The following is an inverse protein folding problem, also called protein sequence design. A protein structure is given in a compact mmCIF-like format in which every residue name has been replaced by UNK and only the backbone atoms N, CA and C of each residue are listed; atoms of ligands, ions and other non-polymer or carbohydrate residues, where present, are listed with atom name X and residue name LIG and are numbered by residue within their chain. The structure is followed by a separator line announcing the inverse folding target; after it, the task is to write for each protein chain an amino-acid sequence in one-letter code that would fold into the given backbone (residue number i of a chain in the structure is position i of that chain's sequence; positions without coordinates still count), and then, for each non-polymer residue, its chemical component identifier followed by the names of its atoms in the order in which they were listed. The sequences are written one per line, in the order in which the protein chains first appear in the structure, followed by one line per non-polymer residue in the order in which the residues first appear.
data_IF_017254883481
#
_entry.id   IF_017254883481
#
_cell.length_a   1.000
_cell.length_b   1.000
_cell.length_c   1.000
_cell.angle_alpha   90.00
_cell.angle_beta   90.00
_cell.angle_gamma   90.00
#
_symmetry.space_group_name_H-M   'P 1'
#
loop_
_entity.id
_entity.type
_entity.pdbx_description
1 polymer ?
#
# COMPACT_ATOMS: atom_id res chain seq x y z
N UNK A 1 -46.60 42.85 -35.70
CA UNK A 1 -45.22 42.61 -36.59
C UNK A 1 -44.46 43.72 -35.39
N UNK A 2 -43.25 43.79 -35.29
CA UNK A 2 -42.54 43.07 -35.39
C UNK A 2 -41.92 41.84 -34.08
N UNK A 3 -41.47 40.91 -34.94
CA UNK A 3 -40.58 39.46 -34.07
C UNK A 3 -39.67 39.67 -34.26
N UNK A 4 -39.23 39.75 -33.00
CA UNK A 4 -37.37 39.56 -32.80
C UNK A 4 -37.19 38.89 -33.04
N UNK A 5 -36.29 38.07 -34.16
CA UNK A 5 -35.27 36.91 -33.91
C UNK A 5 -34.28 37.41 -32.71
N UNK A 6 -34.40 36.19 -32.26
CA UNK A 6 -32.89 36.38 -31.32
C UNK A 6 -32.12 35.04 -32.07
N UNK A 7 -30.61 35.50 -32.63
CA UNK A 7 -29.66 34.66 -33.39
C UNK A 7 -29.64 33.63 -32.39
N UNK A 8 -29.13 32.42 -32.96
CA UNK A 8 -28.49 31.51 -31.77
C UNK A 8 -27.05 31.71 -32.24
N UNK A 9 -26.72 31.87 -30.63
CA UNK A 9 -25.20 31.91 -30.18
C UNK A 9 -25.12 30.29 -30.36
N UNK A 10 -24.40 30.30 -31.76
CA UNK A 10 -23.81 29.10 -32.36
C UNK A 10 -22.65 28.70 -31.06
N UNK A 11 -22.68 27.24 -30.28
CA UNK A 11 -22.01 27.31 -29.16
C UNK A 11 -20.65 26.38 -30.32
N UNK A 12 -19.09 27.21 -30.23
CA UNK A 12 -18.75 26.86 -30.73
C UNK A 12 -18.14 25.43 -29.62
N UNK A 13 -18.65 24.34 -30.04
CA UNK A 13 -18.06 22.88 -29.79
C UNK A 13 -16.36 23.23 -30.32
N UNK A 14 -15.40 23.22 -28.72
CA UNK A 14 -13.99 22.71 -29.51
C UNK A 14 -13.78 21.73 -29.11
N UNK A 15 -14.24 21.20 -30.28
CA UNK A 15 -13.17 19.71 -30.51
C UNK A 15 -11.95 19.92 -30.53
N UNK A 16 -11.48 19.94 -29.95
CA UNK A 16 -9.91 19.37 -30.41
C UNK A 16 -9.47 18.32 -31.43
N UNK A 17 -9.04 18.70 -32.89
CA UNK A 17 -8.89 17.91 -33.52
C UNK A 17 -7.81 16.96 -33.33
N UNK A 18 -8.38 15.43 -34.04
CA UNK A 18 -6.66 14.43 -33.53
C UNK A 18 -5.61 14.31 -33.76
N UNK A 19 -5.34 15.33 -34.53
CA UNK A 19 -3.88 16.17 -34.60
C UNK A 19 -3.73 16.86 -33.66
N UNK A 20 -4.20 17.87 -33.05
CA UNK A 20 -3.96 18.48 -31.72
C UNK A 20 -3.91 17.63 -30.79
N UNK A 21 -4.73 16.73 -30.23
CA UNK A 21 -4.65 15.53 -29.76
C UNK A 21 -3.64 14.35 -29.58
N UNK A 22 -2.56 14.41 -30.66
CA UNK A 22 -2.04 13.60 -30.94
C UNK A 22 -0.03 14.51 -30.77
N UNK A 23 -0.54 16.04 -30.85
CA UNK A 23 0.66 16.70 -30.91
C UNK A 23 0.86 16.93 -29.24
N UNK A 24 -0.29 17.06 -28.54
CA UNK A 24 -0.32 17.11 -26.92
C UNK A 24 0.61 15.78 -26.48
N UNK A 25 0.04 14.66 -27.15
CA UNK A 25 0.10 13.47 -26.31
C UNK A 25 2.03 13.60 -26.90
N UNK A 26 2.86 13.53 -28.08
CA UNK A 26 3.88 13.68 -28.56
C UNK A 26 4.60 14.49 -27.46
N UNK A 27 4.29 15.96 -26.87
CA UNK A 27 4.57 16.54 -26.40
C UNK A 27 4.70 16.42 -24.69
N UNK A 28 3.37 16.12 -24.54
CA UNK A 28 3.37 15.21 -23.03
C UNK A 28 4.51 14.21 -22.83
N UNK A 29 4.56 13.38 -23.99
CA UNK A 29 5.50 11.99 -24.02
C UNK A 29 7.04 12.31 -23.47
N UNK A 30 7.57 13.32 -24.65
CA UNK A 30 8.87 13.91 -24.87
C UNK A 30 9.06 14.98 -23.04
N UNK A 31 8.20 15.14 -22.53
CA UNK A 31 7.93 16.08 -21.30
C UNK A 31 8.08 15.19 -20.15
N UNK A 32 7.83 14.46 -20.27
CA UNK A 32 8.39 13.16 -19.33
C UNK A 32 9.64 12.78 -19.61
N UNK A 33 9.80 12.75 -20.32
CA UNK A 33 11.24 11.54 -21.14
C UNK A 33 12.58 12.59 -21.13
N UNK A 34 12.49 14.29 -20.80
CA UNK A 34 13.24 15.59 -20.61
C UNK A 34 13.05 14.89 -18.50
N UNK A 35 12.05 15.21 -17.97
CA UNK A 35 12.09 15.21 -16.92
C UNK A 35 12.55 13.93 -16.30
N UNK A 36 12.27 12.63 -16.65
CA UNK A 36 12.38 11.19 -15.82
C UNK A 36 13.60 10.57 -16.77
N UNK A 37 14.52 11.05 -17.44
CA UNK A 37 15.58 10.72 -18.46
C UNK A 37 16.60 9.47 -17.71
N UNK A 38 16.82 9.90 -16.49
CA UNK A 38 17.33 9.58 -14.93
C UNK A 38 16.21 8.01 -14.76
N UNK A 39 15.36 8.37 -14.21
CA UNK A 39 14.13 7.20 -14.32
C UNK A 39 14.40 6.17 -14.92
N UNK A 40 14.17 6.33 -16.23
CA UNK A 40 14.08 5.67 -17.57
C UNK A 40 15.65 5.03 -17.63
N UNK A 41 16.17 5.23 -16.95
CA UNK A 41 17.72 4.95 -16.85
C UNK A 41 17.59 3.28 -16.42
N UNK A 42 16.76 3.87 -14.70
CA UNK A 42 17.15 3.01 -13.72
C UNK A 42 15.99 1.77 -14.18
N UNK A 43 14.78 2.55 -14.51
CA UNK A 43 13.51 1.50 -15.41
C UNK A 43 14.20 0.29 -16.43
N UNK A 44 14.80 0.76 -17.54
CA UNK A 44 15.54 0.06 -18.65
C UNK A 44 16.63 -1.06 -17.91
N UNK A 45 17.33 -0.55 -17.01
CA UNK A 45 18.50 -1.89 -16.27
C UNK A 45 17.73 -3.00 -15.47
N UNK A 46 16.04 -2.37 -14.87
CA UNK A 46 15.52 -3.57 -14.36
C UNK A 46 14.67 -4.74 -15.45
N UNK A 47 14.91 -4.28 -16.53
CA UNK A 47 14.31 -5.05 -17.40
C UNK A 47 14.73 -6.29 -17.95
N UNK A 48 14.22 -7.79 -18.07
CA UNK A 48 15.12 -8.82 -18.39
C UNK A 48 16.01 -8.57 -19.07
N UNK A 49 17.04 -9.54 -18.38
CA UNK A 49 18.38 -9.64 -19.22
C UNK A 49 18.28 -9.89 -20.70
N UNK A 50 18.73 -9.52 -21.89
CA UNK A 50 18.51 -9.45 -22.78
C UNK A 50 19.29 -8.59 -23.85
N UNK A 51 18.65 -8.53 -25.77
CA UNK A 51 19.92 -7.94 -26.44
C UNK A 51 18.52 -6.62 -25.78
N UNK A 52 17.33 -6.80 -26.05
CA UNK A 52 16.25 -5.56 -25.85
C UNK A 52 16.45 -4.67 -24.61
N UNK A 53 17.05 -5.39 -23.70
CA UNK A 53 17.25 -4.45 -22.03
C UNK A 53 18.37 -3.71 -22.33
N UNK A 54 19.55 -4.32 -23.60
CA UNK A 54 20.97 -3.54 -23.78
C UNK A 54 20.56 -2.34 -24.47
N UNK A 55 19.37 -2.53 -25.13
CA UNK A 55 19.10 -1.70 -26.76
C UNK A 55 18.65 -0.17 -26.00
N UNK A 56 17.53 -0.96 -25.10
CA UNK A 56 17.03 0.36 -24.15
C UNK A 56 17.66 0.83 -22.95
N UNK A 57 18.69 0.18 -22.47
CA UNK A 57 19.33 1.21 -21.32
C UNK A 57 20.53 2.06 -22.03
N UNK A 58 21.04 1.46 -23.42
CA UNK A 58 21.89 2.13 -24.01
C UNK A 58 20.87 3.25 -24.53
N UNK A 59 19.56 3.24 -24.98
CA UNK A 59 19.29 4.40 -25.88
C UNK A 59 18.63 5.28 -24.32
N UNK A 60 18.54 5.38 -23.09
CA UNK A 60 17.91 5.50 -21.88
C UNK A 60 19.09 6.63 -21.49
N UNK A 61 19.90 6.26 -21.06
CA UNK A 61 21.33 6.64 -20.98
C UNK A 61 22.50 7.59 -22.01
N UNK A 62 21.92 7.40 -23.18
CA UNK A 62 22.02 8.06 -24.54
C UNK A 62 21.22 9.68 -24.34
N UNK A 63 19.97 9.23 -23.69
CA UNK A 63 18.65 10.72 -23.47
C UNK A 63 19.23 11.26 -22.51
N UNK A 64 19.72 10.33 -21.02
CA UNK A 64 19.93 11.25 -19.82
C UNK A 64 21.11 11.77 -20.13
N UNK A 65 22.35 11.72 -20.77
CA UNK A 65 23.33 12.33 -21.23
C UNK A 65 23.52 13.43 -22.00
N UNK A 66 22.28 13.28 -23.01
CA UNK A 66 22.52 14.67 -23.54
C UNK A 66 21.36 15.75 -23.13
N UNK A 67 20.15 15.18 -22.35
CA UNK A 67 19.54 15.89 -21.08
C UNK A 67 20.21 16.83 -19.77
N UNK A 68 21.60 15.61 -19.40
CA UNK A 68 22.09 16.11 -18.58
C UNK A 68 22.66 18.03 -18.19
N UNK A 69 23.33 18.63 -19.28
CA UNK A 69 23.57 19.47 -19.47
C UNK A 69 22.57 21.04 -18.99
N UNK A 70 21.40 20.05 -19.44
CA UNK A 70 20.51 21.46 -19.42
C UNK A 70 19.66 21.36 -17.91
N UNK A 71 20.32 20.65 -16.87
CA UNK A 71 20.21 20.91 -15.52
C UNK A 71 18.78 20.48 -14.96
N UNK A 72 17.77 20.13 -16.12
CA UNK A 72 16.54 19.79 -15.70
C UNK A 72 16.65 18.77 -14.52
N UNK A 73 17.89 18.28 -14.36
CA UNK A 73 16.88 16.78 -13.63
C UNK A 73 18.20 17.29 -12.58
N UNK A 74 18.92 18.28 -12.21
CA UNK A 74 18.83 18.99 -10.91
C UNK A 74 17.60 19.77 -9.88
N UNK A 75 16.38 20.35 -11.39
CA UNK A 75 15.89 20.80 -10.71
C UNK A 75 14.81 20.50 -9.98
N UNK A 76 14.77 19.36 -10.52
CA UNK A 76 13.44 17.62 -9.99
C UNK A 76 13.39 17.52 -8.19
N UNK A 77 14.47 17.22 -7.90
CA UNK A 77 15.11 17.22 -6.24
C UNK A 77 14.74 18.56 -5.69
N UNK A 78 14.94 19.67 -6.23
CA UNK A 78 15.04 21.09 -5.57
C UNK A 78 13.26 21.04 -5.55
N UNK A 79 12.96 21.22 -6.53
CA UNK A 79 11.59 21.58 -7.09
C UNK A 79 10.28 20.43 -5.96
N UNK A 80 10.24 19.11 -6.16
CA UNK A 80 10.11 18.77 -4.52
C UNK A 80 10.27 18.87 -3.54
N UNK A 81 11.86 19.53 -3.02
CA UNK A 81 12.08 20.16 -2.03
C UNK A 81 11.10 21.58 -1.87
N UNK A 82 10.97 22.44 -2.86
CA UNK A 82 10.42 23.22 -2.77
C UNK A 82 8.64 23.46 -2.78
N UNK A 83 8.24 22.40 -3.40
CA UNK A 83 6.78 22.15 -3.14
C UNK A 83 6.68 21.26 -2.28
N UNK A 84 7.73 20.70 -1.38
CA UNK A 84 7.40 19.97 -0.08
C UNK A 84 7.65 20.88 0.91
N UNK A 85 8.17 22.25 0.54
CA UNK A 85 8.22 23.79 1.63
C UNK A 85 6.92 24.41 1.51
N UNK A 86 6.09 24.08 0.58
CA UNK A 86 4.88 24.52 0.19
C UNK A 86 3.59 23.83 0.57
N UNK A 87 4.00 22.71 1.19
CA UNK A 87 2.93 21.56 1.93
C UNK A 87 2.21 20.53 0.48
N UNK A 88 3.11 20.74 -0.47
CA UNK A 88 3.50 19.48 -1.71
C UNK A 88 4.03 18.62 -1.50
N UNK A 89 3.49 17.37 -1.22
CA UNK A 89 4.29 16.23 -0.81
C UNK A 89 3.36 15.12 -2.06
N UNK A 90 4.17 14.29 -2.65
CA UNK A 90 4.42 12.93 -3.28
C UNK A 90 3.33 12.00 -2.39
N UNK A 91 3.37 12.35 -1.10
CA UNK A 91 2.51 11.77 -0.36
C UNK A 91 0.68 12.08 -0.42
N UNK A 92 0.04 11.37 -0.31
CA UNK A 92 -1.74 12.17 -0.03
C UNK A 92 -1.68 12.61 1.16
N UNK A 93 -2.69 13.80 0.78
CA UNK A 93 -2.61 15.07 1.72
C UNK A 93 -2.71 14.56 3.36
N UNK A 94 -2.22 13.77 4.16
CA UNK A 94 -2.28 13.65 5.77
C UNK A 94 -0.93 13.82 6.27
N UNK A 95 0.30 13.63 5.33
CA UNK A 95 1.47 13.65 6.06
C UNK A 95 2.16 14.99 6.63
N UNK A 96 1.63 16.29 6.47
CA UNK A 96 2.34 17.59 6.58
C UNK A 96 1.76 18.52 7.34
N UNK A 97 0.77 17.56 8.79
CA UNK A 97 0.49 18.55 10.14
C UNK A 97 0.84 17.48 10.78
N UNK A 98 2.43 17.72 11.68
CA UNK A 98 2.25 18.15 12.83
C UNK A 98 4.24 18.24 12.64
N UNK A 99 5.01 19.86 12.49
CA UNK A 99 6.20 20.24 12.75
C UNK A 99 6.05 21.41 12.94
N UNK A 100 5.79 22.21 13.65
CA UNK A 100 5.95 23.80 13.94
C UNK A 100 5.92 24.33 15.51
N UNK A 101 7.01 24.67 16.02
CA UNK A 101 7.37 25.45 17.28
C UNK A 101 7.32 24.80 18.81
N UNK A 102 8.47 23.87 18.67
CA UNK A 102 9.03 24.07 20.58
C UNK A 102 10.07 25.17 19.67
N UNK A 103 9.81 26.25 21.17
CA UNK A 103 10.87 27.13 21.31
C UNK A 103 10.83 27.58 22.76
N UNK A 104 11.84 28.62 23.69
CA UNK A 104 12.31 27.33 24.99
C UNK A 104 11.77 28.46 26.03
N UNK A 105 11.43 27.97 27.07
CA UNK A 105 11.78 28.94 28.37
C UNK A 105 12.34 27.86 29.68
N UNK A 106 12.91 28.31 30.03
CA UNK A 106 13.64 27.68 32.10
C UNK A 106 13.29 27.43 32.97
N UNK A 107 13.76 26.20 33.47
CA UNK A 107 13.92 25.79 34.60
C UNK A 107 13.35 26.36 35.94
N UNK A 108 12.89 25.41 37.13
CA UNK A 108 13.15 25.39 38.07
C UNK A 108 11.07 25.94 38.89
N UNK A 109 11.14 25.24 40.50
CA UNK A 109 11.01 23.93 40.67
C UNK A 109 9.25 24.07 41.41
N UNK A 110 9.40 22.70 41.79
CA UNK A 110 8.17 22.23 42.03
C UNK A 110 7.31 22.55 44.25
N UNK A 111 6.80 23.19 44.48
CA UNK A 111 6.08 23.30 45.71
C UNK A 111 4.48 22.97 45.77
N UNK A 112 4.20 22.74 46.69
CA UNK A 112 2.80 21.93 46.66
C UNK A 112 1.37 22.52 47.32
N UNK A 113 0.82 21.78 47.19
CA UNK A 113 -0.80 21.98 48.23
C UNK A 113 -1.84 22.20 47.17
N UNK A 114 -2.82 21.14 47.09
CA UNK A 114 -4.25 21.53 47.52
C UNK A 114 -5.19 22.18 48.41
N UNK A 115 -6.24 22.46 48.62
CA UNK A 115 -7.68 22.59 47.65
C UNK A 115 -8.52 23.45 48.15
N UNK A 116 -9.37 23.64 46.64
CA UNK A 116 -11.35 23.82 47.07
C UNK A 116 -12.00 25.39 46.67
N UNK A 117 -12.67 25.19 45.57
CA UNK A 117 -14.06 25.46 45.80
C UNK A 117 -14.42 26.90 45.24
N UNK A 118 -15.17 26.87 43.90
CA UNK A 118 -16.73 27.67 44.65
C UNK A 118 -16.84 28.92 43.13
N UNK A 119 -18.04 28.95 42.25
CA UNK A 119 -18.08 29.84 41.27
C UNK A 119 -18.70 31.59 41.64
N UNK A 120 -18.45 32.43 40.39
CA UNK A 120 -19.59 32.98 40.17
C UNK A 120 -19.11 33.82 38.66
N UNK A 121 -19.63 34.30 37.81
CA UNK A 121 -19.63 35.74 36.90
C UNK A 121 -20.91 36.57 37.39
N UNK A 122 -21.15 37.94 37.49
CA UNK A 122 -20.73 38.41 36.27
C UNK A 122 -20.41 39.91 35.90
N UNK A 123 -19.81 41.14 35.19
CA UNK A 123 -19.98 42.22 34.67
C UNK A 123 -19.27 42.91 33.98
N UNK A 124 -19.93 43.60 32.93
CA UNK A 124 -19.13 44.59 32.04
C UNK A 124 -19.67 45.95 32.19
N UNK A 125 -19.19 47.12 30.87
CA UNK A 125 -18.38 47.36 30.90
C UNK A 125 -18.15 49.36 30.73
N UNK A 126 -17.31 50.12 30.34
CA UNK A 126 -16.98 50.60 28.61
C UNK A 126 -15.85 50.81 27.98
N UNK A 127 -15.50 50.42 26.49
CA UNK A 127 -15.08 51.64 25.29
C UNK A 127 -13.70 51.75 25.43
N UNK A 128 -13.26 51.20 24.55
CA UNK A 128 -12.88 51.46 23.13
C UNK A 128 -11.54 52.53 23.00
N UNK A 129 -10.62 53.30 22.18
CA UNK A 129 -10.16 52.66 20.90
C UNK A 129 -9.07 52.10 20.34
N UNK A 130 -9.25 52.08 18.71
CA UNK A 130 -7.88 51.42 18.32
C UNK A 130 -7.24 52.73 17.68
N UNK A 131 -6.10 52.12 16.68
CA UNK A 131 -5.57 53.11 16.03
C UNK A 131 -5.48 52.34 14.67
N UNK A 132 -5.13 53.14 13.32
CA UNK A 132 -5.11 52.41 12.09
C UNK A 132 -4.17 52.28 11.12
N UNK A 133 -4.34 51.78 10.02
CA UNK A 133 -3.63 51.63 9.01
C UNK A 133 -3.34 53.05 8.43
N UNK A 134 -2.05 52.86 7.77
CA UNK A 134 -1.14 54.25 7.08
C UNK A 134 -0.69 53.47 6.04
N UNK A 135 -0.85 53.69 4.73
CA UNK A 135 -0.34 53.30 3.36
C UNK A 135 0.70 54.29 2.76
N UNK A 136 1.70 53.62 2.21
CA UNK A 136 3.01 53.84 1.30
C UNK A 136 2.44 55.23 0.06
N UNK A 137 3.21 56.49 -0.27
CA UNK A 137 3.58 56.32 -1.47
C UNK A 137 5.41 56.63 -2.33
N UNK A 138 5.32 56.59 -3.36
CA UNK A 138 7.05 56.60 -4.42
C UNK A 138 7.32 57.47 -4.59
N UNK A 139 8.42 57.67 -5.66
CA UNK A 139 9.49 56.89 -5.58
C UNK A 139 10.53 58.79 -6.32
N UNK A 140 11.98 58.47 -6.45
CA UNK A 140 12.64 59.63 -7.23
C UNK A 140 13.88 59.01 -7.31
N UNK A 141 14.67 58.68 -8.45
CA UNK A 141 15.91 58.39 -9.09
C UNK A 141 15.87 59.21 -10.15
N UNK A 142 17.18 60.41 -10.16
CA UNK A 142 18.05 59.57 -11.18
C UNK A 142 19.82 59.87 -11.18
N UNK A 143 20.30 59.05 -11.70
CA UNK A 143 21.89 59.24 -12.67
C UNK A 143 23.03 59.27 -11.36
N UNK A 144 24.27 58.64 -12.02
CA UNK A 144 24.47 58.25 -13.33
C UNK A 144 26.08 57.55 -12.97
N UNK A 145 26.66 56.40 -13.67
CA UNK A 145 27.99 56.13 -14.08
C UNK A 145 28.80 55.61 -13.28
N UNK A 146 29.11 54.25 -13.60
CA UNK A 146 30.73 54.18 -13.75
C UNK A 146 31.04 52.21 -14.24
N UNK A 147 30.76 51.82 -15.08
CA UNK A 147 31.54 50.21 -15.46
C UNK A 147 33.36 50.30 -15.54
N UNK A 148 34.00 49.10 -16.01
CA UNK A 148 33.87 48.28 -15.04
C UNK A 148 35.58 48.12 -14.93
N UNK A 149 35.85 47.22 -13.47
CA UNK A 149 37.12 46.66 -13.55
C UNK A 149 37.36 45.39 -13.06
N UNK A 150 38.01 44.39 -13.87
CA UNK A 150 37.93 43.21 -13.50
C UNK A 150 38.88 42.77 -12.08
N UNK A 151 38.58 42.12 -11.27
CA UNK A 151 39.68 41.30 -10.47
C UNK A 151 39.31 39.58 -10.10
N UNK A 152 40.54 39.21 -9.79
CA UNK A 152 40.45 37.23 -10.38
C UNK A 152 40.16 36.22 -9.61
N UNK A 153 39.97 35.31 -9.57
CA UNK A 153 39.06 34.09 -8.88
C UNK A 153 40.13 33.91 -7.46
N UNK A 154 39.86 33.98 -6.04
CA UNK A 154 40.20 33.60 -5.64
C UNK A 154 40.12 32.28 -4.58
N UNK A 155 41.29 31.74 -4.15
CA UNK A 155 41.68 30.23 -4.25
C UNK A 155 40.79 29.63 -3.51
N UNK A 156 40.68 27.80 -4.16
CA UNK A 156 39.76 26.93 -3.37
C UNK A 156 39.75 27.10 -1.67
N UNK A 157 39.05 27.15 -1.52
CA UNK A 157 38.52 26.30 0.31
C UNK A 157 37.90 24.94 0.48
N UNK A 158 39.21 24.24 1.21
CA UNK A 158 38.67 22.76 1.19
C UNK A 158 37.17 22.21 1.77
N UNK A 159 37.07 20.97 1.36
CA UNK A 159 35.42 20.87 1.76
C UNK A 159 35.44 20.65 2.67
N UNK A 160 33.95 21.11 3.44
CA UNK A 160 33.72 21.32 5.03
C UNK A 160 33.72 19.74 5.32
N UNK A 161 34.62 19.41 6.22
CA UNK A 161 34.99 17.61 6.75
C UNK A 161 33.69 17.60 7.80
N UNK A 162 32.88 16.28 7.37
CA UNK A 162 32.26 15.68 8.50
C UNK A 162 32.07 15.80 9.28
N UNK A 163 31.56 16.32 10.87
CA UNK A 163 32.07 15.76 12.19
C UNK A 163 31.80 14.44 11.95
N UNK A 164 32.51 13.50 12.92
CA UNK A 164 32.57 12.14 13.19
C UNK A 164 31.39 11.85 13.78
N UNK A 165 30.86 11.52 13.11
CA UNK A 165 29.13 10.51 13.51
C UNK A 165 29.81 9.87 14.88
N UNK A 166 28.93 10.14 16.03
CA UNK A 166 29.04 8.87 17.43
C UNK A 166 29.07 7.72 16.79
N UNK A 167 29.78 6.83 17.36
CA UNK A 167 29.45 5.69 17.58
C UNK A 167 28.76 5.41 18.30
N UNK A 168 27.30 4.66 17.68
CA UNK A 168 25.79 4.15 18.70
C UNK A 168 26.88 3.40 20.02
N UNK A 169 26.29 3.44 21.12
CA UNK A 169 27.23 2.79 22.14
C UNK A 169 26.23 0.90 22.05
N UNK A 170 27.39 0.50 22.17
CA UNK A 170 27.76 -0.72 22.23
C UNK A 170 26.83 -1.54 23.32
N UNK A 171 25.56 -2.47 23.03
CA UNK A 171 25.57 -3.23 24.17
C UNK A 171 24.31 -2.48 24.84
N UNK A 172 23.09 -2.23 23.85
CA UNK A 172 22.31 -2.74 25.13
C UNK A 172 21.42 -4.06 24.31
N UNK A 173 21.50 -5.13 25.25
CA UNK A 173 20.72 -6.09 24.63
C UNK A 173 19.30 -5.88 24.09
N UNK A 174 18.81 -5.99 23.32
CA UNK A 174 17.18 -6.40 22.92
C UNK A 174 16.66 -7.16 24.38
N UNK A 175 15.51 -6.91 24.65
CA UNK A 175 15.07 -8.06 25.32
C UNK A 175 14.90 -8.82 24.71
N UNK A 176 15.26 -10.41 24.98
CA UNK A 176 14.95 -11.52 24.48
C UNK A 176 13.61 -11.72 24.35
N UNK A 177 13.34 -12.04 22.60
CA UNK A 177 11.84 -12.16 22.28
C UNK A 177 11.57 -13.39 23.27
N UNK A 178 11.25 -13.45 24.11
CA UNK A 178 10.31 -14.89 24.69
C UNK A 178 9.39 -15.94 23.64
N UNK A 179 10.95 -17.51 23.47
CA UNK A 179 10.16 -17.77 22.37
C UNK A 179 8.61 -18.28 23.12
N UNK A 180 7.42 -17.70 22.70
CA UNK A 180 6.12 -18.48 22.67
C UNK A 180 6.84 -20.36 22.25
N UNK A 181 5.88 -21.17 23.29
CA UNK A 181 6.04 -22.22 22.75
C UNK A 181 5.67 -22.49 21.85
N UNK A 182 6.67 -23.30 20.88
CA UNK A 182 6.40 -23.60 19.44
C UNK A 182 5.67 -25.12 19.40
N UNK A 183 4.15 -24.31 19.26
CA UNK A 183 3.22 -25.53 19.24
C UNK A 183 3.86 -26.00 17.44
N UNK A 184 4.17 -26.66 17.40
CA UNK A 184 4.47 -27.61 16.11
C UNK A 184 3.19 -28.30 15.42
N UNK A 185 2.91 -26.77 14.64
CA UNK A 185 1.69 -27.31 13.67
C UNK A 185 1.92 -28.66 13.35
N UNK A 186 1.24 -29.72 13.33
CA UNK A 186 0.80 -30.88 12.51
C UNK A 186 0.86 -30.25 11.03
N UNK A 187 1.51 -30.84 9.61
CA UNK A 187 1.33 -30.39 8.62
C UNK A 187 0.14 -30.77 7.77
N UNK A 188 -0.91 -31.35 8.55
CA UNK A 188 -2.11 -31.69 7.57
C UNK A 188 -2.23 -30.71 6.89
N UNK A 189 -2.22 -30.63 5.65
CA UNK A 189 -2.89 -29.47 4.64
C UNK A 189 -4.54 -29.87 5.64
N UNK A 190 -4.92 -28.71 5.46
CA UNK A 190 -6.68 -28.63 5.77
C UNK A 190 -7.30 -28.98 4.56
N UNK A 191 -8.02 -29.86 4.14
CA UNK A 191 -8.33 -30.15 2.93
C UNK A 191 -9.70 -29.23 3.26
N UNK A 192 -9.94 -28.66 2.20
CA UNK A 192 -11.25 -27.65 2.48
C UNK A 192 -12.52 -28.25 1.60
N UNK A 193 -13.19 -28.36 2.83
CA UNK A 193 -14.82 -29.17 2.60
C UNK A 193 -15.68 -28.05 1.45
N UNK A 194 -15.89 -28.84 0.33
CA UNK A 194 -16.24 -28.16 -0.50
C UNK A 194 -17.36 -27.54 -0.28
N UNK A 195 -17.79 -26.42 -0.81
CA UNK A 195 -19.53 -25.79 -0.28
C UNK A 195 -19.97 -26.23 -1.15
N UNK A 196 -21.49 -26.26 -1.21
CA UNK A 196 -22.90 -26.71 -1.60
C UNK A 196 -22.38 -25.91 -3.38
N UNK A 197 -22.91 -26.43 -4.27
CA UNK A 197 -22.69 -26.24 -5.76
C UNK A 197 -23.11 -25.31 -5.77
N UNK A 198 -22.31 -24.00 -6.88
CA UNK A 198 -22.72 -22.59 -7.96
C UNK A 198 -23.87 -22.72 -8.34
N UNK A 199 -24.81 -22.30 -8.76
CA UNK A 199 -25.75 -22.71 -9.98
C UNK A 199 -25.47 -20.89 -10.95
N UNK A 200 -25.98 -20.84 -12.22
CA UNK A 200 -26.30 -19.80 -12.89
C UNK A 200 -27.63 -19.23 -12.22
N UNK A 201 -28.70 -19.38 -11.78
CA UNK A 201 -29.64 -19.07 -11.28
C UNK A 201 -29.62 -18.60 -9.88
N UNK A 202 -28.56 -18.93 -9.45
CA UNK A 202 -28.33 -18.35 -7.53
C UNK A 202 -26.70 -17.94 -7.92
N UNK A 203 -25.77 -17.46 -8.15
CA UNK A 203 -24.26 -17.14 -8.46
C UNK A 203 -24.02 -16.53 -7.26
N UNK A 204 -23.04 -17.22 -6.96
CA UNK A 204 -22.16 -17.52 -5.73
C UNK A 204 -21.20 -15.66 -5.94
N UNK A 205 -21.06 -15.05 -5.02
CA UNK A 205 -20.27 -13.73 -4.65
C UNK A 205 -19.22 -14.00 -3.73
N UNK A 206 -18.52 -13.77 -4.49
CA UNK A 206 -16.72 -14.17 -3.98
C UNK A 206 -15.60 -12.57 -3.68
N UNK A 207 -15.91 -12.22 -2.69
CA UNK A 207 -14.91 -11.39 -2.65
C UNK A 207 -13.44 -11.68 -2.14
N UNK A 208 -12.97 -11.03 -3.11
CA UNK A 208 -10.82 -11.31 -2.62
C UNK A 208 -10.32 -10.27 -2.08
N UNK A 209 -9.93 -10.51 -0.87
CA UNK A 209 -9.73 -9.20 0.03
C UNK A 209 -8.68 -9.51 0.56
N UNK A 210 -8.11 -8.22 0.58
CA UNK A 210 -6.61 -8.16 1.59
C UNK A 210 -5.72 -7.25 0.59
N UNK A 211 -4.15 -7.51 1.12
CA UNK A 211 -3.05 -6.63 0.47
C UNK A 211 -2.72 -6.82 -0.97
N UNK A 212 -1.36 -6.60 -1.10
CA UNK A 212 -0.63 -7.31 -2.61
C UNK A 212 -0.25 -8.49 -2.26
N UNK A 213 -0.34 -9.58 -1.07
CA UNK A 213 -0.37 -11.13 -1.26
C UNK A 213 -1.94 -11.73 -1.80
N UNK A 214 -2.29 -10.61 -2.03
CA UNK A 214 -4.40 -11.12 -2.79
C UNK A 214 -4.01 -10.35 -4.10
N UNK A 215 -3.43 -8.96 -4.36
CA UNK A 215 -3.68 -8.66 -5.32
C UNK A 215 -2.28 -9.03 -6.48
N UNK A 216 -1.16 -9.32 -5.94
CA UNK A 216 -0.21 -9.76 -7.06
C UNK A 216 -0.64 -11.08 -6.74
N UNK A 217 -0.71 -12.03 -8.05
CA UNK A 217 -0.32 -13.34 -8.90
C UNK A 217 -2.02 -13.51 -8.71
N UNK A 218 -2.28 -13.67 -7.00
CA UNK A 218 -3.19 -14.68 -6.54
C UNK A 218 -5.03 -14.26 -7.28
N UNK A 219 -5.26 -13.19 -6.74
CA UNK A 219 -6.17 -12.65 -7.44
C UNK A 219 -6.53 -12.93 -9.06
N UNK A 220 -5.25 -12.49 -9.82
CA UNK A 220 -5.58 -12.91 -11.03
C UNK A 220 -5.53 -13.94 -11.30
N UNK A 221 -4.90 -15.00 -10.85
CA UNK A 221 -4.73 -16.15 -10.99
C UNK A 221 -6.28 -16.99 -11.05
N UNK A 222 -6.77 -16.87 -10.02
CA UNK A 222 -7.76 -17.34 -9.09
C UNK A 222 -8.98 -17.12 -10.21
N UNK A 223 -8.84 -15.80 -10.61
CA UNK A 223 -10.05 -15.35 -11.11
C UNK A 223 -10.13 -16.09 -12.78
N UNK A 224 -8.90 -16.17 -13.39
CA UNK A 224 -8.68 -17.26 -14.43
C UNK A 224 -9.22 -18.25 -14.50
N UNK A 225 -8.77 -18.96 -13.69
CA UNK A 225 -9.05 -20.29 -13.04
C UNK A 225 -10.27 -20.38 -13.07
N UNK A 226 -11.13 -19.34 -12.65
CA UNK A 226 -13.20 -19.11 -12.40
C UNK A 226 -13.46 -18.88 -13.79
N UNK A 227 -12.89 -18.39 -14.71
CA UNK A 227 -13.38 -17.81 -15.38
C UNK A 227 -14.60 -18.59 -16.46
N UNK A 228 -14.29 -20.37 -16.68
CA UNK A 228 -15.14 -21.07 -17.11
C UNK A 228 -16.78 -21.54 -16.16
N UNK A 229 -16.48 -20.77 -14.96
CA UNK A 229 -17.86 -21.21 -14.19
C UNK A 229 -18.33 -19.59 -13.78
N UNK A 230 -17.96 -18.51 -14.66
CA UNK A 230 -18.59 -16.98 -14.51
C UNK A 230 -20.22 -17.05 -14.20
N UNK A 231 -20.69 -18.10 -14.49
CA UNK A 231 -22.29 -17.54 -14.95
C UNK A 231 -22.80 -18.50 -13.61
N UNK A 232 -22.25 -18.99 -12.80
CA UNK A 232 -22.01 -19.53 -11.22
C UNK A 232 -21.44 -18.78 -10.44
N UNK A 233 -20.28 -18.12 -10.40
CA UNK A 233 -19.15 -17.52 -9.56
C UNK A 233 -19.20 -16.01 -10.32
N UNK A 234 -19.37 -15.10 -9.14
CA UNK A 234 -18.85 -13.66 -9.36
C UNK A 234 -17.92 -13.35 -8.57
N UNK A 235 -16.56 -12.94 -8.66
CA UNK A 235 -15.44 -12.44 -8.09
C UNK A 235 -16.19 -10.41 -8.42
N UNK A 236 -15.47 -10.29 -6.54
CA UNK A 236 -15.34 -9.15 -6.59
C UNK A 236 -14.04 -8.24 -5.78
N UNK A 237 -13.17 -7.45 -6.46
CA UNK A 237 -12.24 -6.77 -6.16
C UNK A 237 -12.52 -6.50 -5.03
N UNK A 238 -11.89 -6.68 -3.52
CA UNK A 238 -11.40 -5.72 -2.11
C UNK A 238 -10.09 -6.17 -1.85
N UNK A 239 -9.73 -5.97 -2.44
CA UNK A 239 -8.01 -5.60 -2.24
C UNK A 239 -7.22 -4.67 -2.97
N UNK A 240 -5.97 -3.88 -2.04
CA UNK A 240 -5.38 -2.76 -1.87
C UNK A 240 -3.75 -2.68 -1.38
N UNK A 241 -3.15 -2.42 -2.68
CA UNK A 241 -1.81 -3.11 -2.12
C UNK A 241 -1.17 -1.88 -1.12
N UNK A 242 0.13 -2.10 -0.55
CA UNK A 242 0.37 -1.15 0.78
C UNK A 242 -0.33 -0.97 2.10
N UNK A 243 -1.03 -1.98 2.29
CA UNK A 243 -2.02 -1.81 3.41
C UNK A 243 -2.25 -2.84 3.74
N UNK A 244 -2.64 -2.87 5.26
CA UNK A 244 -2.77 -4.04 6.60
C UNK A 244 -3.52 -3.87 7.32
N UNK A 245 -3.56 -4.57 8.27
CA UNK A 245 -4.88 -4.18 10.01
C UNK A 245 -4.39 -3.32 10.80
N UNK A 246 -2.72 -3.11 11.01
CA UNK A 246 -1.86 -2.71 11.57
C UNK A 246 -1.75 -1.10 12.02
N UNK A 247 -2.39 -0.69 10.79
CA UNK A 247 -2.45 0.85 10.72
C UNK A 247 -3.80 1.23 9.82
N UNK A 248 -4.73 1.71 10.53
CA UNK A 248 -6.02 1.64 9.79
C UNK A 248 -5.79 3.79 9.41
N UNK A 249 -5.05 4.07 9.93
CA UNK A 249 -4.73 5.71 9.79
C UNK A 249 -3.43 5.95 8.10
N UNK A 250 -3.11 4.66 8.35
CA UNK A 250 -2.50 4.44 6.14
C UNK A 250 -3.71 3.80 5.53
N UNK A 251 -4.49 2.73 5.93
CA UNK A 251 -6.13 2.02 5.57
C UNK A 251 -6.51 1.54 6.29
N UNK A 252 -7.98 2.20 6.06
CA UNK A 252 -9.47 1.43 6.87
C UNK A 252 -10.12 0.83 6.90
N UNK A 253 -9.92 -0.41 6.22
CA UNK A 253 -10.18 -1.85 6.05
C UNK A 253 -11.96 -1.61 6.50
N UNK A 254 -11.82 -1.34 7.90
CA UNK A 254 -13.41 -1.27 8.24
C UNK A 254 -14.32 0.06 7.30
N UNK A 255 -13.70 0.64 7.17
CA UNK A 255 -14.25 1.99 6.53
C UNK A 255 -14.66 1.63 4.77
N UNK A 256 -13.18 0.66 4.28
CA UNK A 256 -13.13 0.74 3.10
C UNK A 256 -13.26 -0.26 2.47
N UNK A 257 -13.43 -1.43 2.68
CA UNK A 257 -13.91 -2.57 2.44
C UNK A 257 -15.43 -2.65 2.22
N UNK A 258 -16.29 -2.46 3.12
CA UNK A 258 -18.07 -2.21 2.39
C UNK A 258 -18.01 -1.53 0.89
N UNK A 259 -17.21 -0.16 0.92
CA UNK A 259 -17.12 0.68 -0.43
C UNK A 259 -17.22 -0.17 -1.54
N UNK A 260 -16.29 -1.25 -1.31
CA UNK A 260 -15.46 -1.92 -2.66
C UNK A 260 -16.67 -3.35 -3.07
N UNK A 261 -17.35 -3.14 -1.77
CA UNK A 261 -18.52 -4.35 -2.39
C UNK A 261 -19.38 -3.53 -3.22
N UNK A 262 -19.88 -2.59 -3.50
CA UNK A 262 -20.92 -1.41 -4.36
C UNK A 262 -22.19 -2.25 -3.82
N UNK A 263 -22.53 -2.00 -2.79
CA UNK A 263 -23.64 -2.97 -2.00
C UNK A 263 -23.84 -4.32 -2.34
N UNK A 264 -23.08 -4.97 -3.14
CA UNK A 264 -22.99 -6.68 -3.74
C UNK A 264 -23.08 -7.37 -1.60
N UNK A 265 -23.23 -8.23 -1.04
CA UNK A 265 -23.47 -8.82 -0.34
C UNK A 265 -22.40 -10.38 -0.34
N UNK A 266 -21.11 -10.77 -0.44
CA UNK A 266 -20.32 -12.13 -0.35
C UNK A 266 -21.05 -13.21 0.32
N UNK A 267 -21.21 -14.24 -0.39
CA UNK A 267 -21.54 -15.66 0.21
C UNK A 267 -20.20 -16.27 0.83
N UNK A 268 -18.86 -15.73 0.25
CA UNK A 268 -17.62 -16.12 0.62
C UNK A 268 -16.59 -15.14 0.63
N UNK A 269 -15.89 -14.55 1.65
CA UNK A 269 -14.42 -13.67 1.31
C UNK A 269 -13.63 -14.72 1.33
N UNK A 270 -12.74 -14.21 0.40
CA UNK A 270 -10.96 -15.10 0.49
C UNK A 270 -10.20 -14.05 1.75
N UNK A 271 -9.49 -14.47 1.82
CA UNK A 271 -8.44 -13.23 2.90
C UNK A 271 -7.21 -13.65 2.51
N UNK A 272 -6.29 -12.26 2.31
CA UNK A 272 -4.95 -13.01 2.09
C UNK A 272 -3.81 -11.21 2.32
N UNK A 273 -3.99 -10.76 3.88
CA UNK A 273 -3.65 -10.20 4.39
C UNK A 273 -3.04 -9.96 5.33
N UNK A 274 -1.91 -9.10 5.44
CA UNK A 274 -1.00 -9.22 6.76
C UNK A 274 0.53 -8.67 6.81
N UNK A 275 0.94 -8.97 5.27
CA UNK A 275 2.34 -8.60 4.81
C UNK A 275 2.59 -7.46 5.70
N UNK A 276 1.92 -6.17 5.29
CA UNK A 276 2.64 -4.44 5.71
C UNK A 276 2.14 -4.96 7.30
N UNK A 277 2.35 -5.41 8.03
CA UNK A 277 1.61 -5.74 9.65
C UNK A 277 2.68 -5.65 10.49
N UNK A 278 3.82 -6.55 10.07
CA UNK A 278 5.15 -6.40 10.61
C UNK A 278 5.72 -5.04 11.66
N UNK A 279 5.14 -3.82 11.27
CA UNK A 279 5.70 -2.66 11.84
C UNK A 279 5.05 -2.16 13.47
N UNK A 280 5.95 -1.46 14.21
CA UNK A 280 4.98 -0.67 15.15
C UNK A 280 4.28 0.25 14.84
N UNK A 281 3.41 1.06 15.70
CA UNK A 281 1.93 1.66 15.26
C UNK A 281 1.96 2.38 16.69
N UNK A 282 1.31 3.96 16.46
CA UNK A 282 1.13 4.38 17.60
C UNK A 282 -0.51 4.52 17.94
N UNK A 283 -0.53 3.96 18.89
CA UNK A 283 -2.19 3.90 19.37
C UNK A 283 -2.21 4.46 20.88
N UNK A 284 -3.39 5.19 21.16
CA UNK A 284 -3.77 6.40 22.25
C UNK A 284 -2.21 7.02 22.66
N UNK A 285 -1.94 7.61 21.69
CA UNK A 285 -1.02 8.46 21.88
C UNK A 285 0.55 8.02 21.97
N UNK A 286 0.69 6.41 22.68
CA UNK A 286 1.44 5.62 22.62
C UNK A 286 2.16 4.80 21.18
N UNK A 287 3.53 4.83 21.10
CA UNK A 287 4.29 3.92 20.49
C UNK A 287 4.31 2.80 20.79
N UNK A 288 3.12 1.52 20.17
CA UNK A 288 3.35 0.19 20.38
C UNK A 288 4.36 -0.84 19.56
N UNK A 289 5.58 -1.17 19.70
CA UNK A 289 6.67 -1.76 19.33
C UNK A 289 5.83 -3.11 19.02
N UNK A 290 6.61 -3.58 17.89
CA UNK A 290 6.10 -4.86 16.75
C UNK A 290 6.34 -5.45 17.75
N UNK A 291 5.14 -6.64 18.36
CA UNK A 291 5.24 -7.69 18.88
C UNK A 291 5.24 -7.39 20.36
N UNK A 292 5.27 -6.47 21.13
CA UNK A 292 5.16 -6.15 22.44
C UNK A 292 3.50 -6.77 22.81
N UNK A 293 3.42 -7.01 24.26
CA UNK A 293 2.53 -7.87 24.42
C UNK A 293 0.94 -6.65 23.91
N UNK A 294 1.07 -5.57 24.06
CA UNK A 294 0.49 -4.26 23.73
C UNK A 294 -0.07 -4.10 22.65
N UNK A 295 1.08 -3.73 21.49
CA UNK A 295 1.03 -4.12 20.31
C UNK A 295 0.17 -5.56 19.70
N UNK A 296 0.34 -6.54 20.42
CA UNK A 296 -0.21 -8.22 20.34
C UNK A 296 -1.91 -7.68 20.91
N UNK A 297 -2.02 -7.57 21.98
CA UNK A 297 -3.43 -7.19 22.26
C UNK A 297 -4.24 -6.15 21.18
N UNK A 298 -3.80 -4.93 20.39
CA UNK A 298 -4.27 -4.13 20.07
C UNK A 298 -4.37 -4.85 18.31
N UNK A 299 -3.54 -5.00 17.90
CA UNK A 299 -3.61 -6.14 16.43
C UNK A 299 -4.36 -6.96 16.68
N UNK A 300 -4.86 -8.05 17.65
CA UNK A 300 -5.43 -9.45 18.30
C UNK A 300 -6.90 -8.60 17.74
N UNK A 301 -7.39 -7.23 18.49
CA UNK A 301 -8.90 -6.78 18.16
C UNK A 301 -8.85 -6.21 16.82
N UNK A 302 -8.00 -5.83 16.18
CA UNK A 302 -8.40 -5.48 14.89
C UNK A 302 -8.87 -6.46 14.20
N UNK A 303 -7.61 -7.71 13.80
CA UNK A 303 -7.98 -8.55 13.19
C UNK A 303 -9.34 -9.33 13.02
N UNK A 304 -9.60 -9.86 14.68
CA UNK A 304 -11.26 -9.88 14.88
C UNK A 304 -12.43 -9.37 15.19
N UNK A 305 -12.03 -7.75 14.77
CA UNK A 305 -13.12 -6.92 14.19
C UNK A 305 -13.09 -6.96 12.83
N UNK A 306 -12.45 -7.23 12.06
CA UNK A 306 -12.10 -7.16 11.03
C UNK A 306 -12.76 -8.80 10.47
N UNK A 307 -12.33 -9.98 10.85
CA UNK A 307 -13.18 -11.23 10.59
C UNK A 307 -14.54 -10.90 10.97
N UNK A 308 -14.99 -10.52 12.22
CA UNK A 308 -16.55 -10.05 12.55
C UNK A 308 -16.86 -9.22 11.36
N UNK A 309 -16.35 -8.20 10.44
CA UNK A 309 -17.29 -7.80 9.73
C UNK A 309 -17.24 -8.37 8.37
N UNK A 310 -15.99 -9.37 7.87
CA UNK A 310 -16.20 -9.90 6.52
C UNK A 310 -17.37 -10.99 7.13
N UNK A 311 -17.25 -11.90 8.10
CA UNK A 311 -18.64 -12.44 8.33
C UNK A 311 -19.75 -11.92 8.56
N UNK A 312 -20.52 -11.04 8.38
CA UNK A 312 -21.24 -10.81 8.25
C UNK A 312 -22.24 -11.06 7.17
N UNK A 313 -23.69 -10.93 7.31
CA UNK A 313 -24.52 -11.41 6.37
C UNK A 313 -24.81 -13.06 5.83
N UNK A 314 -23.98 -13.40 6.77
CA UNK A 314 -23.95 -14.95 6.36
C UNK A 314 -22.70 -15.07 5.09
N UNK A 315 -21.80 -14.55 5.02
CA UNK A 315 -20.35 -14.77 4.01
C UNK A 315 -19.32 -15.38 5.06
N UNK A 316 -19.10 -17.06 4.45
CA UNK A 316 -17.80 -17.56 4.59
C UNK A 316 -16.67 -16.71 4.48
N UNK A 317 -15.87 -16.82 5.76
CA UNK A 317 -14.53 -16.31 5.22
C UNK A 317 -13.29 -17.30 5.69
N UNK A 318 -12.46 -17.34 4.32
CA UNK A 318 -11.35 -18.07 4.23
C UNK A 318 -10.39 -17.19 4.41
N UNK A 319 -9.70 -17.57 5.32
CA UNK A 319 -8.31 -16.71 5.55
C UNK A 319 -6.99 -17.49 5.48
N UNK A 320 -6.27 -17.06 4.37
CA UNK A 320 -5.14 -17.59 3.61
C UNK A 320 -3.53 -17.62 4.55
N UNK A 321 -3.25 -18.66 5.43
CA UNK A 321 -1.93 -18.54 5.55
C UNK A 321 -0.86 -17.66 4.71
N UNK A 322 -0.19 -16.63 5.46
CA UNK A 322 0.57 -15.75 4.35
C UNK A 322 2.02 -16.69 4.37
N UNK A 323 2.93 -16.64 2.99
CA UNK A 323 3.66 -17.93 3.09
C UNK A 323 4.92 -17.36 3.61
N UNK A 324 5.41 -18.42 3.55
CA UNK A 324 7.01 -18.41 4.42
C UNK A 324 8.18 -17.41 3.20
N UNK A 325 8.49 -16.49 3.93
CA UNK A 325 9.05 -15.45 3.03
C UNK A 325 10.43 -15.28 2.81
N UNK A 326 11.91 -15.36 2.03
CA UNK A 326 13.04 -15.01 1.58
C UNK A 326 13.52 -14.59 2.70
N UNK A 327 13.13 -13.55 3.26
CA UNK A 327 13.82 -12.60 4.19
C UNK A 327 13.63 -13.22 5.22
N UNK A 328 14.68 -13.78 6.22
CA UNK A 328 14.64 -14.30 7.41
C UNK A 328 13.76 -13.53 8.30
N UNK A 329 14.29 -12.10 8.42
CA UNK A 329 13.64 -11.32 9.48
C UNK A 329 12.02 -10.74 8.73
N UNK A 330 11.42 -10.69 7.89
CA UNK A 330 10.50 -10.37 7.32
C UNK A 330 9.57 -12.18 7.64
N UNK A 331 9.80 -12.87 7.24
CA UNK A 331 9.34 -14.27 7.80
C UNK A 331 9.16 -14.46 8.90
N UNK A 332 9.70 -14.39 10.04
CA UNK A 332 9.83 -14.42 11.70
C UNK A 332 8.59 -13.04 11.85
N UNK A 333 8.38 -12.26 11.02
CA UNK A 333 7.60 -11.47 11.48
C UNK A 333 5.89 -12.24 11.14
N UNK A 334 5.66 -12.84 9.52
CA UNK A 334 4.53 -13.42 9.10
C UNK A 334 4.39 -14.21 9.82
N UNK A 335 4.87 -15.05 10.36
CA UNK A 335 4.73 -15.79 11.78
C UNK A 335 4.17 -15.83 12.74
N UNK A 336 4.75 -14.62 13.34
CA UNK A 336 3.94 -13.92 14.52
C UNK A 336 2.45 -13.33 13.92
N UNK A 337 2.38 -12.64 12.73
CA UNK A 337 1.11 -12.41 12.12
C UNK A 337 0.19 -13.68 11.76
N UNK A 338 0.53 -14.41 11.67
CA UNK A 338 -0.58 -15.52 10.89
C UNK A 338 -0.67 -16.70 12.53
N UNK A 339 0.20 -16.46 13.68
CA UNK A 339 0.17 -17.44 14.67
C UNK A 339 -1.80 -16.29 15.36
N UNK A 340 -1.29 -15.03 15.23
CA UNK A 340 -2.38 -13.93 15.60
C UNK A 340 -3.72 -14.45 14.81
N UNK A 341 -3.55 -14.23 13.27
CA UNK A 341 -4.98 -14.73 12.56
C UNK A 341 -5.29 -16.22 12.82
N UNK A 342 -4.18 -17.02 12.51
CA UNK A 342 -5.15 -18.39 12.87
C UNK A 342 -5.99 -18.61 14.15
N UNK A 343 -5.01 -18.00 15.46
CA UNK A 343 -5.90 -17.78 17.04
C UNK A 343 -7.40 -17.11 16.95
N UNK A 344 -7.35 -16.33 15.86
CA UNK A 344 -8.93 -15.16 15.54
C UNK A 344 -9.65 -15.96 14.95
N UNK A 345 -9.35 -16.55 14.02
CA UNK A 345 -9.98 -17.17 13.20
C UNK A 345 -10.46 -18.91 13.82
N UNK A 346 -9.82 -19.01 14.19
CA UNK A 346 -10.34 -20.39 15.24
C UNK A 346 -11.06 -20.34 16.18
N UNK A 347 -12.16 -18.83 16.95
CA UNK A 347 -12.94 -18.48 17.42
C UNK A 347 -14.42 -17.49 16.72
N UNK A 348 -13.80 -17.31 14.97
CA UNK A 348 -14.93 -17.40 14.62
C UNK A 348 -15.85 -18.31 13.92
N UNK A 349 -17.06 -19.22 14.29
CA UNK A 349 -17.81 -19.46 13.61
C UNK A 349 -18.05 -19.72 12.40
N UNK A 350 -17.63 -18.91 11.33
CA UNK A 350 -17.86 -18.90 10.02
C UNK A 350 -16.42 -18.16 9.29
N UNK A 351 -15.67 -18.57 9.97
CA UNK A 351 -13.94 -18.39 9.38
C UNK A 351 -13.38 -19.81 9.28
N UNK A 352 -12.67 -19.80 8.25
CA UNK A 352 -11.80 -20.90 7.75
C UNK A 352 -10.53 -20.89 7.65
N UNK A 353 -9.21 -21.28 8.48
CA UNK A 353 -7.80 -21.04 8.51
C UNK A 353 -7.38 -21.77 7.24
N UNK A 354 -6.66 -21.78 6.19
CA UNK A 354 -6.33 -22.28 5.04
C UNK A 354 -4.82 -22.13 5.07
N UNK A 355 -4.18 -23.12 5.35
CA UNK A 355 -2.57 -23.04 4.85
C UNK A 355 -2.31 -24.00 3.39
N UNK A 356 -1.69 -23.69 2.92
CA UNK A 356 -1.52 -24.04 0.91
C UNK A 356 0.49 -24.54 1.43
N UNK A 357 1.04 -24.28 2.65
CA UNK A 357 1.86 -24.65 2.14
C UNK A 357 2.34 -25.92 1.88
N UNK A 358 1.86 -27.21 1.90
CA UNK A 358 2.14 -28.47 0.94
C UNK A 358 2.36 -27.85 -0.67
N UNK A 359 1.77 -26.80 -1.40
CA UNK A 359 1.97 -26.36 -2.52
C UNK A 359 2.97 -25.78 -2.72
N UNK A 360 3.08 -24.31 -2.17
CA UNK A 360 4.18 -23.45 -2.17
C UNK A 360 5.11 -23.41 -1.01
N UNK A 361 5.39 -24.06 -0.28
CA UNK A 361 6.69 -23.93 0.67
C UNK A 361 7.34 -25.56 0.58
N UNK A 362 8.53 -25.13 0.99
CA UNK A 362 9.52 -26.71 0.39
C UNK A 362 9.43 -27.83 1.87
N UNK A 363 9.89 -29.02 1.52
CA UNK A 363 9.87 -30.28 2.59
C UNK A 363 9.51 -29.50 3.73
N UNK A 364 10.62 -28.73 4.23
CA UNK A 364 10.53 -28.23 5.35
C UNK A 364 9.58 -27.14 6.03
N UNK A 365 8.74 -26.96 5.55
CA UNK A 365 7.88 -25.71 5.40
C UNK A 365 8.27 -24.21 5.45
N UNK A 366 9.84 -23.87 4.28
CA UNK A 366 10.47 -22.53 4.47
C UNK A 366 10.06 -22.45 3.44
N UNK A 367 10.59 -20.93 2.67
CA UNK A 367 10.48 -20.14 1.69
C UNK A 367 11.22 -20.95 0.25
N UNK A 368 10.42 -21.35 -0.75
CA UNK A 368 10.72 -22.27 -2.00
C UNK A 368 10.48 -21.26 -2.75
N UNK A 369 11.64 -20.90 -3.89
CA UNK A 369 11.83 -20.07 -5.00
C UNK A 369 11.22 -21.12 -6.70
N UNK A 370 11.05 -22.11 -6.53
CA UNK A 370 11.05 -22.67 -7.32
C UNK A 370 10.04 -23.89 -7.24
N UNK A 371 9.76 -24.85 -7.80
CA UNK A 371 8.89 -26.10 -7.85
C UNK A 371 8.27 -26.66 -9.13
N UNK A 372 7.61 -27.83 -8.95
CA UNK A 372 7.37 -28.39 -10.00
C UNK A 372 6.01 -28.08 -10.26
N UNK A 373 5.48 -27.70 -11.50
CA UNK A 373 4.10 -27.26 -12.07
C UNK A 373 3.11 -28.35 -11.79
N UNK A 374 1.90 -27.80 -11.74
CA UNK A 374 0.90 -28.78 -11.45
C UNK A 374 1.25 -30.09 -12.29
N UNK A 375 1.21 -30.01 -13.75
CA UNK A 375 1.61 -31.06 -14.54
C UNK A 375 2.79 -32.09 -14.19
N UNK A 376 3.65 -31.48 -13.24
CA UNK A 376 4.69 -32.30 -12.90
C UNK A 376 5.70 -32.16 -13.73
N UNK A 377 5.89 -31.52 -15.07
CA UNK A 377 6.62 -31.76 -16.31
C UNK A 377 7.86 -30.73 -16.39
N UNK A 378 7.40 -29.80 -15.22
CA UNK A 378 8.49 -28.74 -15.54
C UNK A 378 8.40 -27.56 -14.75
N UNK A 379 10.08 -27.47 -13.99
CA UNK A 379 10.08 -26.26 -12.93
C UNK A 379 9.31 -25.02 -13.20
N UNK A 380 9.08 -24.79 -12.32
CA UNK A 380 8.63 -23.21 -11.98
C UNK A 380 8.78 -22.63 -11.00
N UNK A 381 9.25 -21.09 -11.04
CA UNK A 381 9.36 -19.85 -10.16
C UNK A 381 7.86 -20.03 -9.87
N UNK A 382 7.85 -19.99 -8.34
CA UNK A 382 6.84 -19.96 -7.63
C UNK A 382 6.51 -18.65 -6.69
N UNK A 383 7.71 -17.75 -6.48
CA UNK A 383 7.84 -16.79 -5.97
C UNK A 383 8.27 -15.60 -6.83
N UNK A 384 7.53 -14.68 -6.89
CA UNK A 384 8.50 -12.81 -6.93
C UNK A 384 10.01 -12.67 -6.56
N UNK A 385 10.57 -11.98 -7.61
CA UNK A 385 11.87 -11.49 -7.47
C UNK A 385 12.20 -10.76 -6.22
N UNK A 386 10.87 -10.03 -5.15
CA UNK A 386 11.40 -10.25 -4.05
C UNK A 386 10.91 -11.04 -3.11
N UNK A 387 10.51 -12.09 -3.24
CA UNK A 387 10.84 -13.23 -2.33
C UNK A 387 9.21 -13.33 -1.56
N UNK A 388 8.63 -12.18 -1.93
CA UNK A 388 7.58 -12.14 -0.84
C UNK A 388 5.96 -12.55 -1.79
N UNK A 389 5.72 -12.29 -3.03
CA UNK A 389 4.45 -12.66 -3.80
C UNK A 389 4.43 -13.92 -4.68
N UNK A 390 3.56 -14.36 -4.58
CA UNK A 390 3.63 -15.39 -5.52
C UNK A 390 3.48 -15.28 -7.11
N UNK A 391 4.43 -15.59 -7.92
CA UNK A 391 4.19 -15.76 -9.07
C UNK A 391 2.79 -16.15 -9.64
N UNK A 392 2.32 -16.23 -11.21
CA UNK A 392 1.49 -16.56 -11.73
C UNK A 392 1.51 -18.21 -11.90
N UNK A 393 2.63 -18.82 -11.35
CA UNK A 393 2.78 -20.40 -11.67
C UNK A 393 2.71 -20.43 -10.22
N UNK A 394 3.40 -19.89 -9.28
CA UNK A 394 3.24 -20.17 -7.57
C UNK A 394 1.32 -20.17 -7.54
N UNK A 395 1.28 -19.63 -7.39
CA UNK A 395 -0.53 -19.07 -7.48
C UNK A 395 -1.51 -20.29 -7.90
N UNK A 396 -1.16 -20.78 -9.20
CA UNK A 396 -1.54 -21.54 -10.17
C UNK A 396 -1.23 -23.34 -9.67
N UNK A 397 -0.77 -23.34 -8.59
CA UNK A 397 -0.48 -24.26 -7.60
C UNK A 397 -1.64 -24.34 -6.55
N UNK A 398 -2.01 -23.40 -5.75
CA UNK A 398 -2.79 -23.25 -4.88
C UNK A 398 -4.26 -23.06 -4.53
N UNK A 399 -4.59 -21.96 -6.25
CA UNK A 399 -6.15 -22.02 -6.98
C UNK A 399 -6.77 -22.99 -7.31
N UNK A 400 -6.74 -24.21 -7.74
CA UNK A 400 -7.48 -25.62 -7.87
C UNK A 400 -7.58 -25.81 -6.43
N UNK A 401 -7.29 -26.31 -5.15
CA UNK A 401 -7.85 -26.11 -4.28
C UNK A 401 -8.84 -24.96 -3.90
N UNK A 402 -8.93 -24.02 -4.27
CA UNK A 402 -9.88 -22.52 -4.09
C UNK A 402 -10.96 -23.24 -4.95
N UNK A 403 -10.54 -23.19 -6.04
CA UNK A 403 -12.33 -23.65 -7.72
C UNK A 403 -12.46 -24.85 -6.80
N UNK A 404 -12.14 -26.16 -6.57
CA UNK A 404 -12.74 -27.22 -5.83
C UNK A 404 -13.75 -27.16 -4.70
N UNK A 405 -12.99 -26.09 -3.92
CA UNK A 405 -13.73 -25.61 -2.86
C UNK A 405 -15.02 -24.58 -3.11
N UNK A 406 -14.72 -23.44 -4.04
CA UNK A 406 -15.93 -22.80 -4.29
C UNK A 406 -16.63 -23.19 -5.62
N UNK A 407 -16.56 -24.39 -6.10
CA UNK A 407 -17.60 -25.01 -7.41
C UNK A 407 -16.78 -26.43 -7.22
N UNK A 408 -17.24 -27.25 -6.43
CA UNK A 408 -17.18 -28.55 -6.64
C UNK A 408 -18.01 -29.31 -7.68
N UNK A 409 -17.57 -30.46 -8.13
CA UNK A 409 -18.25 -31.43 -9.14
C UNK A 409 -19.06 -31.45 -8.85
N UNK A 410 -20.32 -31.64 -9.79
CA UNK A 410 -21.44 -32.28 -9.68
C UNK A 410 -21.74 -33.57 -9.09
N UNK A 411 -21.62 -34.39 -7.80
CA UNK A 411 -22.31 -35.43 -7.34
C UNK A 411 -22.36 -36.73 -8.23
N UNK A 412 -21.45 -37.59 -8.91
CA UNK A 412 -21.95 -38.84 -9.63
C UNK A 412 -23.13 -38.99 -9.77
N UNK A 413 -23.96 -38.94 -10.43
CA UNK A 413 -25.50 -39.63 -10.31
C UNK A 413 -25.40 -41.05 -9.96
N UNK A 414 -26.28 -40.93 -8.70
CA UNK A 414 -26.33 -43.01 -7.86
C UNK A 414 -26.63 -43.29 -9.43
N UNK A 415 -25.72 -45.13 -9.36
CA UNK A 415 -26.03 -45.63 -10.87
C UNK A 415 -26.96 -46.50 -10.47
N UNK A 416 -28.06 -46.19 -11.69
CA UNK A 416 -29.14 -46.62 -11.46
C UNK A 416 -29.08 -48.10 -11.33
N UNK A 417 -29.28 -49.24 -10.45
CA UNK A 417 -28.50 -50.67 -10.14
C UNK A 417 -29.76 -50.72 -11.26
N UNK A 418 -29.77 -51.34 -12.52
CA UNK A 418 -31.33 -51.67 -13.32
C UNK A 418 -30.51 -53.28 -12.73
N UNK A 419 -31.53 -54.24 -11.93
CA UNK A 419 -31.44 -55.19 -11.52
C UNK A 419 -32.16 -56.21 -12.68
N UNK A 420 -31.94 -57.40 -12.85
CA UNK A 420 -32.02 -58.50 -13.53
C UNK A 420 -33.11 -58.86 -14.11
#
# INVERSE_FOLDING_TARGET
MPATSVSPVARRVLRNDRRQLAMVAVGFVLAIALLESRGLVVWADRLEVGPLQQRLAQAARGLDRRVAPLGIGAWRPQALHGLARLGWSDLPPEASATQTAASPVASMPIDAATPAASMAVPSTPPAAPLPSIVASPPPTAPAAVATPTSIPPSPSEPAPTLPPVSPLPPGSPLPPISPLPAVRASSAAATLTPLPQASAARPRVVALAGDSVMAVGLAAQLQRDLAPYRDSIVTLKAYRSATGLARPEVFDWHREYPLMLEQRKPDVVIVAIGANDGQGFVDDGKVKAFGSPEWQAVYTRRVEEYLAMLARDGAVVLWLQLPPMKAAKFNARMEAINEIARAAVARQPRAIWWNPMARIADADGQFREFGLRADGQKTVRLREADGIHLSDEGAGLITPDLVRWLHPAAPAAPAVRTGP
#
